data_IF_187407459939
#
_entry.id   IF_187407459939
#
_cell.length_a   1.000
_cell.length_b   1.000
_cell.length_c   1.000
_cell.angle_alpha   90.00
_cell.angle_beta   90.00
_cell.angle_gamma   90.00
#
_symmetry.space_group_name_H-M   'P 1'
#
loop_
_entity.id
_entity.type
_entity.pdbx_description
1 polymer ?
#
# COMPACT_ATOMS: atom_id res chain seq x y z
N UNK A 1 -18.32 -1.89 -25.37
CA UNK A 1 -16.85 -1.11 -25.40
C UNK A 1 -16.29 -1.44 -23.80
N UNK A 2 -15.25 -1.16 -23.77
CA UNK A 2 -14.39 -2.82 -22.58
C UNK A 2 -14.85 -1.22 -21.33
N UNK A 3 -15.06 -1.58 -20.25
CA UNK A 3 -15.24 -1.22 -18.98
C UNK A 3 -13.62 0.29 -18.68
N UNK A 4 -14.51 1.24 -18.82
CA UNK A 4 -13.45 2.62 -18.66
C UNK A 4 -13.51 3.19 -17.42
N UNK A 5 -14.48 2.38 -15.97
CA UNK A 5 -14.90 2.53 -14.66
C UNK A 5 -13.44 2.23 -13.65
N UNK A 6 -12.52 1.95 -14.12
CA UNK A 6 -11.21 1.53 -13.64
C UNK A 6 -10.65 3.10 -13.47
N UNK A 7 -11.27 4.12 -13.02
CA UNK A 7 -10.58 5.21 -12.39
C UNK A 7 -10.39 4.64 -11.16
N UNK A 8 -8.88 5.53 -10.87
CA UNK A 8 -7.88 5.86 -9.82
C UNK A 8 -8.38 4.87 -8.22
N UNK A 9 -7.84 3.78 -8.36
CA UNK A 9 -7.22 2.96 -7.40
C UNK A 9 -5.80 2.98 -7.31
N UNK A 10 -5.20 3.53 -8.57
CA UNK A 10 -3.83 3.64 -9.14
C UNK A 10 -3.15 5.25 -8.44
N UNK A 11 -4.29 6.32 -7.97
CA UNK A 11 -3.21 7.34 -7.90
C UNK A 11 -3.06 8.17 -6.66
N UNK A 12 -3.69 7.57 -5.51
CA UNK A 12 -3.87 7.89 -4.39
C UNK A 12 -2.45 6.72 -3.96
N UNK A 13 -2.83 5.41 -4.15
CA UNK A 13 -1.23 4.41 -3.95
C UNK A 13 -0.20 4.78 -4.30
N UNK A 14 0.15 5.47 -5.55
CA UNK A 14 1.47 5.78 -6.57
C UNK A 14 2.18 7.33 -5.69
N UNK A 15 0.36 8.39 -4.84
CA UNK A 15 0.87 9.38 -3.99
C UNK A 15 1.61 8.96 -2.57
N UNK A 16 1.36 7.69 -2.37
CA UNK A 16 1.64 7.33 -1.18
C UNK A 16 3.17 6.58 -0.89
N UNK A 17 3.26 5.73 -2.17
CA UNK A 17 4.44 5.42 -2.22
C UNK A 17 5.47 5.97 -2.80
N UNK A 18 5.42 7.82 -3.32
CA UNK A 18 6.83 8.69 -3.92
C UNK A 18 6.77 9.92 -2.77
N UNK A 19 6.14 9.24 -1.61
CA UNK A 19 6.60 10.56 -0.14
C UNK A 19 7.16 9.69 1.03
N UNK A 20 8.26 10.30 0.92
CA UNK A 20 8.86 9.44 2.19
C UNK A 20 8.65 9.84 4.01
N UNK A 21 7.53 10.41 3.73
CA UNK A 21 6.84 11.27 4.70
C UNK A 21 5.53 9.66 4.94
N UNK A 22 5.22 8.59 4.27
CA UNK A 22 4.67 7.83 4.37
C UNK A 22 4.73 6.82 5.28
N UNK A 23 4.47 7.34 6.56
CA UNK A 23 4.37 6.27 7.82
C UNK A 23 3.45 5.26 7.50
N UNK A 24 3.83 4.32 8.31
CA UNK A 24 3.39 2.93 8.81
C UNK A 24 1.75 2.87 8.68
N UNK A 25 1.23 4.04 9.56
CA UNK A 25 -0.36 4.01 9.57
C UNK A 25 -0.95 4.32 8.16
N UNK A 26 -0.38 5.34 7.24
CA UNK A 26 -1.11 5.09 5.92
C UNK A 26 -0.94 4.44 5.11
N UNK A 27 -0.16 3.09 5.24
CA UNK A 27 -0.34 1.89 4.51
C UNK A 27 -1.09 0.90 5.45
N UNK A 28 -1.01 1.08 6.53
CA UNK A 28 -2.12 0.55 7.30
C UNK A 28 -3.98 0.24 6.47
N UNK A 29 -4.23 1.99 6.65
CA UNK A 29 -5.37 2.05 6.01
C UNK A 29 -5.57 1.77 4.59
N UNK A 30 -4.75 2.29 3.61
CA UNK A 30 -4.17 1.80 2.28
C UNK A 30 -5.11 0.47 1.83
N UNK A 31 -3.95 -0.36 2.59
CA UNK A 31 -4.19 -2.09 2.52
C UNK A 31 -5.39 -2.42 3.37
N UNK A 32 -5.80 -1.75 4.28
CA UNK A 32 -7.22 -2.09 4.46
C UNK A 32 -8.49 -2.05 3.95
N UNK A 33 -8.07 -1.17 3.05
CA UNK A 33 -9.40 -0.74 2.08
C UNK A 33 -9.12 -1.30 0.94
N UNK A 34 -7.92 -1.98 0.41
CA UNK A 34 -7.17 -2.93 -0.49
C UNK A 34 -6.02 -3.68 -0.63
N UNK A 35 -6.73 -5.23 0.06
CA UNK A 35 -5.74 -6.17 0.23
C UNK A 35 -4.39 -5.82 -0.72
N UNK A 36 -4.92 -6.10 -2.12
CA UNK A 36 -3.72 -6.16 -3.09
C UNK A 36 -2.71 -5.02 -3.03
N UNK A 37 -2.70 -3.65 -2.48
CA UNK A 37 -1.96 -3.00 -2.64
C UNK A 37 -0.54 -3.63 -1.86
N UNK A 38 -0.81 -4.29 -0.94
CA UNK A 38 0.43 -4.69 -0.38
C UNK A 38 1.34 -5.40 -1.20
N UNK A 39 0.94 -6.17 -2.24
CA UNK A 39 1.76 -6.73 -3.18
C UNK A 39 2.18 -5.53 -3.96
N UNK A 40 1.61 -4.43 -4.11
CA UNK A 40 2.27 -3.31 -5.07
C UNK A 40 3.63 -2.67 -4.20
N UNK A 41 3.74 -3.03 -2.92
CA UNK A 41 4.77 -2.28 -2.02
C UNK A 41 6.47 -2.94 -2.46
N UNK A 42 6.74 -2.02 -3.10
CA UNK A 42 8.22 -2.08 -3.07
C UNK A 42 9.11 -2.61 -1.96
N UNK A 43 10.39 -3.22 -2.06
CA UNK A 43 11.47 -3.85 -1.70
C UNK A 43 11.79 -2.92 -0.63
N UNK A 44 12.29 -1.74 -1.11
CA UNK A 44 12.80 -0.64 -0.45
C UNK A 44 11.18 0.01 0.69
N UNK A 45 10.41 0.16 0.20
CA UNK A 45 9.75 0.51 0.95
C UNK A 45 9.39 -0.41 2.31
N UNK A 46 9.05 -1.30 2.22
CA UNK A 46 9.56 -2.86 3.39
C UNK A 46 10.73 -2.40 4.01
N UNK A 47 11.67 -2.08 3.20
CA UNK A 47 13.04 -2.50 4.05
C UNK A 47 13.43 -0.78 5.19
N UNK A 48 11.97 0.01 4.77
CA UNK A 48 11.92 0.90 5.47
C UNK A 48 11.14 0.84 6.73
N UNK A 49 10.75 -0.09 7.35
CA UNK A 49 9.93 -0.75 8.20
C UNK A 49 10.53 -2.03 9.13
N UNK A 50 10.09 -1.92 10.18
CA UNK A 50 10.51 -3.14 10.95
C UNK A 50 9.77 -4.39 10.75
N UNK A 51 10.67 -5.35 11.23
CA UNK A 51 9.83 -6.81 10.68
C UNK A 51 8.16 -6.83 11.68
N UNK A 52 8.20 -6.43 12.43
CA UNK A 52 6.81 -5.89 13.48
C UNK A 52 5.61 -4.89 12.72
N UNK A 53 5.97 -4.02 11.75
CA UNK A 53 5.57 -3.50 10.80
C UNK A 53 4.67 -4.47 9.54
N UNK A 54 6.38 -5.14 9.28
CA UNK A 54 5.81 -5.65 7.83
C UNK A 54 4.95 -6.43 8.12
N UNK A 55 5.36 -7.60 9.46
CA UNK A 55 4.32 -8.40 9.85
C UNK A 55 2.82 -7.75 9.88
N UNK A 56 2.63 -6.96 10.66
CA UNK A 56 0.66 -6.32 10.43
C UNK A 56 0.68 -6.18 9.20
N UNK A 57 1.24 -5.37 8.55
CA UNK A 57 0.92 -5.19 7.07
C UNK A 57 0.40 -6.40 6.14
N UNK A 58 1.18 -7.59 6.44
CA UNK A 58 0.82 -8.73 6.03
C UNK A 58 -0.15 -9.20 6.75
N UNK A 59 -0.12 -9.50 7.93
CA UNK A 59 -1.44 -9.66 8.64
C UNK A 59 -3.01 -8.94 8.05
N UNK A 60 -3.01 -7.79 7.39
CA UNK A 60 -4.32 -6.52 7.50
C UNK A 60 -4.31 -7.32 5.89
N UNK A 61 -3.11 -7.76 4.93
CA UNK A 61 -3.46 -7.83 3.75
C UNK A 61 -3.84 -9.12 3.28
N UNK A 62 -3.92 -10.18 4.42
CA UNK A 62 -4.16 -11.76 4.88
C UNK A 62 -5.76 -11.97 4.80
#
# INVERSE_FOLDING_TARGET
>A
MIDDDLMNIDDDFKVILNNPKYNYEALKVVIGNNRDHYNLLSEETLAGFTTKQRNELKLIAS
#
